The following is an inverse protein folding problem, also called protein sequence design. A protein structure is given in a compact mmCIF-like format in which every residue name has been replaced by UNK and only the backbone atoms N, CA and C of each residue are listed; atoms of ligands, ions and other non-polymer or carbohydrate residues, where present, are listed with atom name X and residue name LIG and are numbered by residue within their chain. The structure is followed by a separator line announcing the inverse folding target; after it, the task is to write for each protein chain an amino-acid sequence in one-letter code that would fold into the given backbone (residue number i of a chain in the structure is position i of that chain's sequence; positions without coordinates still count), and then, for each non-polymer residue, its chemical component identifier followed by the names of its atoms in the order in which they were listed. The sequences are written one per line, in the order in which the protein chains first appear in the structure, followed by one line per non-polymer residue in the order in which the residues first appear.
data_IF_402784254825
#
_entry.id   IF_402784254825
#
_cell.length_a   1.000
_cell.length_b   1.000
_cell.length_c   1.000
_cell.angle_alpha   90.00
_cell.angle_beta   90.00
_cell.angle_gamma   90.00
#
_symmetry.space_group_name_H-M   'P 1'
#
loop_
_entity.id
_entity.type
_entity.pdbx_description
1 polymer ?
#
# COMPACT_ATOMS: atom_id res chain seq x y z
N UNK A 1 -6.87 -29.55 -25.02
CA UNK A 1 -6.44 -29.32 -24.25
C UNK A 1 -6.99 -27.63 -24.37
N UNK A 2 -8.19 -27.12 -23.69
CA UNK A 2 -7.92 -25.54 -23.95
C UNK A 2 -7.13 -25.00 -23.17
N UNK A 3 -6.34 -23.82 -23.83
CA UNK A 3 -4.93 -22.84 -23.46
C UNK A 3 -5.98 -21.84 -22.61
N UNK A 4 -5.94 -21.94 -21.39
CA UNK A 4 -6.62 -20.75 -20.34
C UNK A 4 -5.24 -19.63 -20.91
N UNK A 5 -5.10 -18.60 -21.57
CA UNK A 5 -4.14 -17.92 -22.15
C UNK A 5 -5.13 -16.97 -21.90
N UNK A 6 -4.49 -15.80 -21.56
CA UNK A 6 -5.55 -14.62 -21.57
C UNK A 6 -3.92 -13.21 -21.94
N UNK A 7 -4.37 -12.63 -23.35
CA UNK A 7 -3.39 -11.87 -23.77
C UNK A 7 -3.89 -10.78 -23.85
N UNK A 8 -3.19 -9.83 -23.50
CA UNK A 8 -3.28 -8.31 -23.21
C UNK A 8 -3.25 -8.12 -24.36
N UNK A 9 -4.12 -7.41 -25.30
CA UNK A 9 -3.77 -6.69 -26.14
C UNK A 9 -3.46 -5.27 -26.29
N UNK A 10 -2.25 -5.06 -26.30
CA UNK A 10 -1.58 -3.64 -26.51
C UNK A 10 -2.30 -2.88 -27.80
N UNK A 11 -3.00 -1.81 -27.24
CA UNK A 11 -2.93 -0.70 -28.29
C UNK A 11 -2.58 -0.51 -29.41
N UNK A 12 -2.70 -0.34 -30.87
CA UNK A 12 -1.98 -0.21 -31.87
C UNK A 12 -2.09 1.34 -31.63
N UNK A 13 -1.51 1.76 -32.54
CA UNK A 13 -1.54 3.39 -32.26
C UNK A 13 -2.66 3.76 -33.63
N UNK A 14 -3.56 4.34 -33.76
CA UNK A 14 -4.25 4.94 -34.68
C UNK A 14 -3.11 6.06 -35.40
N UNK A 15 -3.24 6.05 -36.33
CA UNK A 15 -2.38 6.87 -37.48
C UNK A 15 -3.61 8.19 -37.68
N UNK A 16 -3.09 9.89 -37.64
CA UNK A 16 -3.46 10.78 -38.10
C UNK A 16 -3.91 10.89 -39.52
N UNK A 17 -5.05 10.97 -39.74
CA UNK A 17 -5.23 11.78 -41.53
C UNK A 17 -6.24 13.16 -40.74
N UNK A 18 -5.54 13.77 -41.23
CA UNK A 18 -6.77 15.20 -40.80
C UNK A 18 -7.75 15.55 -42.00
N UNK A 19 -8.51 16.29 -41.45
CA UNK A 19 -8.57 17.86 -42.19
C UNK A 19 -10.18 18.03 -42.69
N UNK A 20 -10.85 18.69 -42.63
CA UNK A 20 -11.74 20.40 -43.60
C UNK A 20 -13.10 20.00 -43.03
N UNK A 21 -13.99 20.62 -42.18
CA UNK A 21 -15.42 21.00 -42.64
C UNK A 21 -16.31 22.26 -41.80
N UNK A 22 -16.07 23.06 -42.23
CA UNK A 22 -16.51 24.35 -41.41
C UNK A 22 -17.91 24.85 -40.78
N UNK A 23 -18.29 25.22 -39.69
CA UNK A 23 -19.28 25.83 -38.63
C UNK A 23 -20.02 26.21 -39.25
N UNK A 24 -21.21 27.08 -39.02
CA UNK A 24 -21.86 27.25 -37.76
C UNK A 24 -23.56 27.41 -37.41
N UNK A 25 -23.89 27.41 -35.80
CA UNK A 25 -25.28 27.61 -36.27
C UNK A 25 -25.43 28.02 -34.04
N UNK A 26 -25.78 29.15 -34.22
CA UNK A 26 -26.34 30.33 -32.72
C UNK A 26 -27.57 29.44 -32.26
N UNK A 27 -27.49 29.92 -30.88
CA UNK A 27 -28.91 30.32 -30.16
C UNK A 27 -28.84 30.41 -29.25
N UNK A 28 -29.28 32.26 -28.39
CA UNK A 28 -29.83 32.52 -27.91
C UNK A 28 -29.91 32.25 -26.51
N UNK A 29 -29.69 33.18 -25.25
CA UNK A 29 -29.93 33.35 -23.79
C UNK A 29 -31.52 33.70 -23.80
N UNK A 30 -32.29 33.28 -22.29
CA UNK A 30 -32.47 34.22 -21.71
C UNK A 30 -32.06 34.19 -20.68
N UNK A 31 -31.99 35.83 -20.11
CA UNK A 31 -31.46 36.19 -18.73
C UNK A 31 -32.49 35.80 -17.34
N UNK A 32 -32.26 35.97 -16.22
CA UNK A 32 -32.90 36.17 -15.20
C UNK A 32 -32.05 36.28 -13.99
N UNK A 33 -32.34 36.71 -12.79
CA UNK A 33 -31.34 37.53 -11.78
C UNK A 33 -32.12 36.59 -10.93
N UNK A 34 -31.90 36.63 -9.88
CA UNK A 34 -31.50 36.37 -8.23
C UNK A 34 -30.67 36.26 -7.30
N UNK A 35 -30.41 37.87 -6.36
CA UNK A 35 -28.65 36.84 -6.06
C UNK A 35 -29.06 36.58 -4.49
N UNK A 36 -28.23 35.86 -4.04
CA UNK A 36 -27.55 35.31 -3.22
C UNK A 36 -26.82 35.59 -2.52
N UNK A 37 -26.36 36.91 -1.83
CA UNK A 37 -25.47 37.63 -0.94
C UNK A 37 -24.92 36.43 0.16
N UNK A 38 -23.83 35.28 0.27
CA UNK A 38 -23.04 35.28 0.93
C UNK A 38 -21.77 34.89 0.41
N UNK A 39 -20.25 36.01 0.41
CA UNK A 39 -19.33 36.02 0.25
C UNK A 39 -18.59 35.46 1.85
N UNK A 40 -18.52 34.75 1.54
CA UNK A 40 -17.56 34.00 2.37
C UNK A 40 -16.02 34.08 1.84
N UNK A 41 -15.32 34.76 1.92
CA UNK A 41 -13.86 35.16 1.27
C UNK A 41 -13.49 33.38 1.91
N UNK A 42 -13.26 32.45 0.97
CA UNK A 42 -12.50 31.56 1.33
C UNK A 42 -11.21 31.69 0.78
N UNK A 43 -9.88 32.09 1.78
CA UNK A 43 -8.55 32.75 1.03
C UNK A 43 -8.00 31.45 0.56
N UNK A 44 -7.92 32.01 -0.94
CA UNK A 44 -7.29 30.82 -1.74
C UNK A 44 -5.82 31.08 -1.69
N UNK A 45 -5.07 29.50 -0.15
CA UNK A 45 -4.15 28.97 0.04
C UNK A 45 -3.96 27.90 0.31
N UNK A 46 -4.02 26.88 -0.79
CA UNK A 46 -3.68 25.55 -1.07
C UNK A 46 -2.31 25.37 -1.04
N UNK A 47 -1.52 26.24 0.28
CA UNK A 47 -0.33 25.55 0.83
C UNK A 47 -0.73 23.92 1.23
N UNK A 48 -0.04 22.89 0.58
CA UNK A 48 0.05 21.71 0.56
C UNK A 48 -0.29 21.53 2.73
N UNK A 49 -1.03 20.68 2.96
CA UNK A 49 -0.99 20.48 4.37
C UNK A 49 -0.15 19.50 5.13
N UNK A 50 1.26 19.72 5.32
CA UNK A 50 2.21 19.62 5.73
C UNK A 50 1.86 18.68 7.11
N UNK A 51 1.57 17.14 6.98
CA UNK A 51 1.01 16.67 8.16
C UNK A 51 2.07 16.51 9.52
N UNK A 52 1.61 17.16 10.86
CA UNK A 52 2.02 16.78 11.59
C UNK A 52 1.00 15.16 12.68
N UNK A 53 1.00 14.48 11.67
CA UNK A 53 0.10 12.78 12.26
C UNK A 53 0.11 11.61 11.40
N UNK A 54 1.93 11.84 10.60
CA UNK A 54 2.02 10.49 9.84
C UNK A 54 2.72 9.76 11.38
N UNK A 55 2.21 8.93 12.09
CA UNK A 55 2.74 8.21 13.21
C UNK A 55 4.57 8.41 12.80
N UNK A 56 5.26 8.70 13.78
CA UNK A 56 6.43 8.45 14.04
C UNK A 56 7.28 6.83 13.30
N UNK A 57 6.34 6.01 13.92
CA UNK A 57 6.66 4.58 13.02
C UNK A 57 6.12 4.21 11.97
N UNK A 58 5.60 5.45 10.96
CA UNK A 58 5.30 5.12 9.86
C UNK A 58 6.76 6.24 8.91
N UNK A 59 6.13 7.40 9.53
CA UNK A 59 7.21 8.28 8.91
C UNK A 59 8.85 7.93 8.70
N UNK A 60 9.29 7.58 10.14
CA UNK A 60 10.94 6.96 10.03
C UNK A 60 11.30 5.82 9.08
N UNK A 61 10.29 5.01 8.86
CA UNK A 61 10.79 3.77 7.98
C UNK A 61 10.46 4.15 6.67
N UNK A 62 8.99 4.96 6.09
CA UNK A 62 9.05 5.22 5.20
C UNK A 62 9.67 6.22 4.53
N UNK A 63 10.75 7.15 5.33
CA UNK A 63 11.85 8.04 4.99
C UNK A 63 12.89 7.09 4.82
N UNK A 64 13.50 6.44 5.65
CA UNK A 64 14.58 5.68 5.62
C UNK A 64 14.44 4.68 4.04
N UNK A 65 13.72 4.11 3.67
CA UNK A 65 13.13 3.19 2.57
C UNK A 65 12.95 3.87 1.41
N UNK A 66 12.32 5.02 1.42
CA UNK A 66 12.26 5.69 0.09
C UNK A 66 13.52 6.43 -0.56
N UNK A 67 13.83 7.46 0.93
CA UNK A 67 14.48 8.62 0.87
C UNK A 67 14.27 9.72 0.26
N UNK A 68 12.74 9.55 0.17
CA UNK A 68 11.81 10.91 -0.28
C UNK A 68 11.05 11.30 1.52
N UNK A 69 11.36 13.17 1.20
CA UNK A 69 11.07 13.20 2.56
C UNK A 69 9.75 14.24 2.79
N UNK A 70 9.16 14.37 1.67
CA UNK A 70 7.83 15.27 1.74
C UNK A 70 6.78 14.13 1.72
N UNK A 71 6.03 14.33 2.71
CA UNK A 71 4.52 13.68 3.02
C UNK A 71 3.48 14.84 2.81
N UNK A 72 2.13 14.38 1.65
CA UNK A 72 1.48 15.37 1.57
C UNK A 72 0.48 14.94 1.83
N UNK A 73 -1.10 15.25 1.88
CA UNK A 73 -2.33 14.76 2.12
C UNK A 73 -2.90 14.98 1.13
N UNK A 74 -3.51 13.92 0.62
CA UNK A 74 -4.19 14.38 -1.07
C UNK A 74 -5.38 14.29 -0.91
N UNK A 75 -6.47 15.32 -0.96
CA UNK A 75 -7.97 14.90 -0.96
C UNK A 75 -8.79 13.90 -1.80
N UNK A 76 -9.24 12.69 -1.74
CA UNK A 76 -9.66 12.17 -2.90
C UNK A 76 -10.92 12.79 -3.56
N UNK A 77 -11.14 12.99 -4.80
CA UNK A 77 -12.19 13.46 -5.58
C UNK A 77 -12.14 13.01 -6.62
N UNK A 78 -13.27 11.97 -6.99
CA UNK A 78 -12.79 11.09 -7.96
C UNK A 78 -13.47 11.84 -9.41
N UNK A 79 -13.43 11.67 -10.10
CA UNK A 79 -13.92 11.83 -11.79
C UNK A 79 -15.47 11.30 -11.82
N UNK A 80 -16.19 11.47 -12.78
CA UNK A 80 -17.39 10.73 -13.00
C UNK A 80 -17.02 9.38 -13.77
N UNK A 81 -17.87 8.26 -13.48
CA UNK A 81 -17.47 7.41 -13.70
C UNK A 81 -15.56 6.38 -13.59
N UNK A 82 -15.08 7.36 -12.57
CA UNK A 82 -13.46 6.45 -12.27
C UNK A 82 -14.11 5.20 -11.98
N UNK A 83 -12.44 4.27 -12.76
CA UNK A 83 -12.61 2.67 -12.04
C UNK A 83 -11.99 3.26 -10.63
N UNK A 84 -12.92 2.63 -9.63
CA UNK A 84 -11.81 2.20 -8.34
C UNK A 84 -10.52 1.29 -8.40
N UNK A 85 -10.03 0.74 -9.62
CA UNK A 85 -9.26 -0.07 -9.47
C UNK A 85 -8.34 0.45 -10.61
N UNK A 86 -8.29 1.07 -11.08
CA UNK A 86 -7.46 1.85 -12.14
C UNK A 86 -7.06 3.54 -12.17
N UNK A 87 -6.22 3.87 -11.59
CA UNK A 87 -5.75 5.39 -11.51
C UNK A 87 -4.90 5.95 -12.47
N UNK A 88 -4.93 4.73 -12.77
CA UNK A 88 -4.28 5.27 -14.89
C UNK A 88 -5.02 5.77 -15.42
N UNK A 89 -6.20 5.00 -16.06
CA UNK A 89 -7.14 5.51 -16.62
C UNK A 89 -7.61 6.16 -16.10
N UNK A 90 -7.97 6.96 -14.75
CA UNK A 90 -8.77 8.35 -14.29
C UNK A 90 -7.63 8.91 -14.89
N UNK A 91 -6.50 8.90 -14.32
CA UNK A 91 -5.76 10.07 -15.01
C UNK A 91 -5.67 10.77 -16.17
N UNK A 92 -5.67 9.50 -17.02
CA UNK A 92 -5.55 9.72 -18.55
C UNK A 92 -6.70 10.49 -19.18
N UNK A 93 -7.67 10.05 -18.79
CA UNK A 93 -9.36 10.66 -18.71
C UNK A 93 -9.16 12.08 -18.56
N UNK A 94 -8.91 12.17 -17.35
CA UNK A 94 -9.13 13.66 -16.48
C UNK A 94 -7.62 14.53 -17.61
N UNK A 95 -6.72 14.64 -18.27
CA UNK A 95 -5.84 15.14 -18.39
C UNK A 95 -6.74 15.49 -20.35
N UNK A 96 -8.00 14.37 -20.51
CA UNK A 96 -8.48 15.19 -21.96
C UNK A 96 -9.49 16.06 -21.31
N UNK A 97 -10.14 16.02 -20.57
CA UNK A 97 -10.96 16.97 -20.15
C UNK A 97 -10.71 17.91 -19.70
N UNK A 98 -9.85 18.11 -18.32
CA UNK A 98 -9.03 19.73 -17.54
C UNK A 98 -7.71 19.64 -17.76
N UNK A 99 -7.18 20.66 -17.71
CA UNK A 99 -5.64 21.54 -17.50
C UNK A 99 -5.20 20.43 -16.07
N UNK A 100 -3.81 20.19 -16.36
CA UNK A 100 -3.46 19.14 -15.61
C UNK A 100 -2.77 18.10 -15.65
N UNK A 101 -1.58 18.05 -14.82
CA UNK A 101 -0.95 16.83 -15.14
C UNK A 101 -0.68 15.78 -13.73
N UNK A 102 -0.33 14.67 -14.29
CA UNK A 102 0.48 13.43 -13.53
C UNK A 102 1.31 13.73 -12.48
N UNK A 103 0.92 13.60 -11.29
CA UNK A 103 2.44 13.67 -10.45
C UNK A 103 2.83 11.87 -9.65
N UNK A 104 3.74 11.54 -10.06
CA UNK A 104 4.13 10.27 -9.74
C UNK A 104 4.73 9.97 -7.76
N UNK A 105 4.79 9.38 -7.55
CA UNK A 105 5.35 9.06 -6.15
C UNK A 105 5.17 7.84 -5.30
N UNK A 106 4.75 7.89 -4.30
CA UNK A 106 4.39 6.60 -3.51
C UNK A 106 2.95 7.34 -2.40
N UNK A 107 1.94 6.40 -2.73
CA UNK A 107 0.85 6.45 -2.08
C UNK A 107 1.10 5.39 -0.55
N UNK A 108 1.04 5.86 0.51
CA UNK A 108 1.08 5.44 1.28
C UNK A 108 -0.15 4.33 2.37
N UNK A 109 0.13 3.28 2.38
CA UNK A 109 -1.03 2.42 3.37
C UNK A 109 -0.62 1.82 3.97
N UNK A 110 -1.73 1.71 5.38
CA UNK A 110 -1.03 1.92 6.83
C UNK A 110 -1.76 -0.02 7.36
N UNK A 111 -1.05 -0.03 7.85
CA UNK A 111 -1.84 -1.04 8.86
C UNK A 111 -0.89 -1.70 9.80
N UNK A 112 -1.83 -1.85 11.30
CA UNK A 112 -0.62 -2.33 12.55
C UNK A 112 0.15 -3.26 12.03
N UNK A 113 0.68 -3.79 11.12
CA UNK A 113 1.54 -4.58 11.09
C UNK A 113 2.74 -4.51 10.50
N UNK A 114 2.47 -3.27 8.89
CA UNK A 114 3.41 -3.19 8.05
C UNK A 114 2.87 -1.76 7.26
N UNK A 115 3.49 -1.27 6.51
CA UNK A 115 3.37 -0.08 5.49
C UNK A 115 3.54 -0.41 4.50
N UNK A 116 2.83 -0.62 3.24
CA UNK A 116 3.00 -0.29 1.96
C UNK A 116 3.42 1.22 1.68
N UNK A 117 4.01 1.15 0.43
CA UNK A 117 4.29 2.31 -0.25
C UNK A 117 4.04 1.52 -1.32
N UNK A 118 3.58 2.62 -2.44
CA UNK A 118 2.25 1.76 -3.38
C UNK A 118 2.84 2.80 -4.45
N UNK A 119 3.65 2.72 -5.63
CA UNK A 119 3.76 3.21 -6.95
C UNK A 119 2.67 3.70 -7.16
N UNK A 120 2.35 5.24 -7.12
CA UNK A 120 1.17 5.65 -7.67
C UNK A 120 1.01 6.91 -8.24
N UNK A 121 0.16 7.48 -9.10
CA UNK A 121 -0.53 8.85 -9.70
C UNK A 121 -0.95 9.55 -9.15
N UNK A 122 -0.95 10.27 -8.81
CA UNK A 122 -1.83 11.76 -8.43
C UNK A 122 -2.33 13.19 -9.93
N UNK A 123 -3.29 13.47 -9.18
CA UNK A 123 -3.88 14.36 -10.56
C UNK A 123 -3.13 15.95 -10.05
N UNK A 124 -2.11 16.83 -10.81
CA UNK A 124 -2.32 17.93 -10.55
C UNK A 124 -2.60 19.01 -11.38
N UNK A 125 -3.97 19.66 -10.33
CA UNK A 125 -4.37 21.08 -11.30
C UNK A 125 -4.23 22.27 -10.59
N UNK A 126 -4.11 23.28 -11.09
CA UNK A 126 -4.43 24.83 -10.66
C UNK A 126 -5.27 25.03 -9.28
N UNK A 127 -5.56 24.23 -8.74
CA UNK A 127 -5.80 23.97 -7.20
C UNK A 127 -5.03 23.66 -6.22
N UNK A 128 -4.47 22.51 -7.06
CA UNK A 128 -3.18 21.65 -6.12
C UNK A 128 -3.54 20.36 -6.35
N UNK A 129 -2.93 19.22 -5.91
CA UNK A 129 -2.37 17.52 -6.05
C UNK A 129 -4.30 17.03 -5.33
N UNK A 130 -4.45 16.20 -5.80
CA UNK A 130 -6.14 15.63 -6.26
C UNK A 130 -6.01 13.94 -6.22
N UNK A 131 -6.54 13.43 -5.96
CA UNK A 131 -6.73 11.91 -6.24
C UNK A 131 -8.26 11.13 -7.07
N UNK A 132 -8.12 11.20 -7.92
CA UNK A 132 -8.97 10.91 -9.10
C UNK A 132 -9.88 9.39 -8.75
N UNK A 133 -9.07 8.96 -8.14
CA UNK A 133 -9.72 7.46 -8.09
C UNK A 133 -10.51 7.20 -6.95
N UNK A 134 -11.58 6.79 -6.77
CA UNK A 134 -12.75 6.82 -5.81
C UNK A 134 -12.50 5.67 -4.71
N UNK A 135 -12.45 5.66 -3.33
CA UNK A 135 -11.87 4.81 -2.61
C UNK A 135 -12.79 4.02 -1.83
N UNK A 136 -12.30 2.96 -2.46
CA UNK A 136 -13.18 1.76 -1.58
C UNK A 136 -13.80 1.57 -0.25
N UNK A 137 -12.68 2.13 0.64
CA UNK A 137 -12.92 1.64 1.75
C UNK A 137 -13.68 3.20 2.27
N UNK A 138 -14.06 4.52 2.06
CA UNK A 138 -14.43 6.05 1.94
C UNK A 138 -13.69 6.73 2.74
N UNK A 139 -12.18 6.59 3.12
CA UNK A 139 -11.38 7.47 3.05
C UNK A 139 -11.35 8.84 2.07
N UNK A 140 -11.49 9.99 2.70
CA UNK A 140 -11.45 11.45 2.10
C UNK A 140 -10.29 11.85 1.50
N UNK A 141 -9.16 11.31 2.05
CA UNK A 141 -7.78 11.71 2.33
C UNK A 141 -7.03 10.21 2.27
N UNK A 142 -5.81 10.85 1.52
CA UNK A 142 -4.50 9.99 1.27
C UNK A 142 -3.34 10.41 1.61
N UNK A 143 -2.92 9.08 2.13
CA UNK A 143 -0.92 10.16 2.34
C UNK A 143 -0.49 9.88 1.37
N UNK A 144 0.35 10.41 0.62
CA UNK A 144 1.18 11.00 -1.02
C UNK A 144 2.67 11.46 -0.21
N UNK A 145 3.59 10.90 -1.25
CA UNK A 145 5.00 11.04 -0.73
C UNK A 145 4.99 11.32 -2.37
N UNK A 146 5.27 12.62 -2.94
CA UNK A 146 5.45 13.05 -4.40
C UNK A 146 7.41 12.97 -4.86
N UNK A 147 7.19 11.76 -5.93
CA UNK A 147 8.43 11.79 -6.46
C UNK A 147 8.90 12.02 -7.37
N UNK A 148 10.03 13.53 -6.95
CA UNK A 148 9.82 15.20 -7.97
C UNK A 148 10.78 14.56 -9.08
N UNK A 149 12.09 12.83 -8.95
CA UNK A 149 12.89 12.57 -9.98
C UNK A 149 12.03 11.92 -11.28
N UNK A 150 11.01 11.63 -10.49
CA UNK A 150 10.16 10.94 -11.76
C UNK A 150 9.17 12.00 -12.88
N UNK A 151 9.32 11.95 -14.37
CA UNK A 151 8.67 12.83 -15.03
C UNK A 151 7.92 12.50 -15.49
N UNK A 152 6.49 13.69 -15.64
CA UNK A 152 5.31 13.85 -16.42
C UNK A 152 4.98 12.60 -17.08
N UNK A 153 6.01 12.56 -18.20
CA UNK A 153 5.62 11.80 -19.25
C UNK A 153 6.15 10.88 -18.72
N UNK A 154 6.67 10.02 -17.98
CA UNK A 154 7.00 8.45 -17.19
C UNK A 154 6.06 7.62 -17.65
N UNK A 155 6.77 6.28 -18.36
CA UNK A 155 5.98 5.25 -18.78
C UNK A 155 5.92 4.33 -17.30
N UNK A 156 4.49 4.23 -17.37
CA UNK A 156 3.83 3.38 -16.48
C UNK A 156 4.25 1.98 -16.13
N UNK A 157 4.35 1.55 -17.24
CA UNK A 157 4.84 0.13 -17.36
C UNK A 157 6.22 -0.04 -16.64
N UNK A 158 7.26 1.03 -16.69
CA UNK A 158 8.62 1.24 -16.07
C UNK A 158 8.73 1.61 -14.55
N UNK A 159 7.68 1.26 -13.98
CA UNK A 159 7.17 1.79 -12.69
C UNK A 159 7.76 0.88 -11.60
N UNK A 160 8.58 1.24 -10.42
CA UNK A 160 9.26 0.42 -9.39
C UNK A 160 7.97 -0.61 -8.84
N UNK A 161 8.48 -1.57 -8.07
CA UNK A 161 7.36 -2.46 -7.66
C UNK A 161 7.27 -1.97 -5.98
N UNK A 162 5.80 -2.26 -5.28
CA UNK A 162 5.56 -1.52 -4.26
C UNK A 162 6.26 -1.98 -2.90
N UNK A 163 7.02 -1.15 -2.63
CA UNK A 163 7.69 -1.42 -1.04
C UNK A 163 6.66 -1.53 -0.22
N UNK A 164 7.24 -2.67 0.79
CA UNK A 164 6.28 -3.18 2.07
C UNK A 164 7.93 -3.59 3.03
N UNK A 165 7.58 -2.32 4.12
CA UNK A 165 8.48 -2.81 5.41
C UNK A 165 7.22 -2.95 6.92
N UNK A 166 7.89 -3.97 7.78
CA UNK A 166 6.96 -4.33 8.40
C UNK A 166 7.13 -2.73 9.65
N UNK A 167 6.09 -2.78 10.37
CA UNK A 167 5.98 -1.77 11.44
C UNK A 167 6.04 -2.40 12.62
N UNK A 168 5.54 -3.61 13.00
CA UNK A 168 5.56 -4.25 13.83
C UNK A 168 7.10 -4.99 14.12
N UNK A 169 7.40 -5.15 15.53
CA UNK A 169 8.55 -5.31 15.97
C UNK A 169 8.37 -6.70 16.71
N UNK A 170 8.57 -8.07 16.78
CA UNK A 170 8.23 -9.25 17.56
C UNK A 170 9.54 -9.12 18.76
N UNK A 171 9.27 -9.77 19.98
CA UNK A 171 10.47 -9.67 20.80
C UNK A 171 11.59 -10.75 20.28
N UNK A 172 12.81 -9.88 20.23
CA UNK A 172 13.79 -10.17 20.01
C UNK A 172 13.82 -12.00 20.77
N UNK A 173 15.08 -12.87 19.92
CA UNK A 173 15.30 -14.09 19.88
C UNK A 173 15.69 -14.62 21.81
N UNK A 174 16.42 -13.55 22.33
CA UNK A 174 16.67 -13.53 23.72
C UNK A 174 15.63 -13.45 24.43
N UNK A 175 14.26 -12.38 24.26
CA UNK A 175 13.32 -11.83 25.30
C UNK A 175 12.83 -13.45 25.24
N UNK A 176 12.44 -14.00 23.94
CA UNK A 176 11.80 -14.83 23.81
C UNK A 176 12.34 -16.45 24.45
N UNK A 177 13.51 -16.62 24.41
CA UNK A 177 14.26 -17.88 25.29
C UNK A 177 13.89 -17.04 26.50
N UNK A 178 14.38 -16.06 26.87
CA UNK A 178 13.97 -15.54 28.74
C UNK A 178 12.41 -16.03 28.92
N UNK A 179 11.17 -15.73 27.99
CA UNK A 179 10.13 -15.94 28.36
C UNK A 179 9.52 -17.38 28.60
N UNK A 180 10.25 -18.40 27.64
CA UNK A 180 10.38 -19.26 28.01
C UNK A 180 10.92 -20.64 28.82
N UNK A 181 11.86 -20.07 29.63
CA UNK A 181 12.93 -20.35 30.56
C UNK A 181 11.85 -19.90 31.54
N UNK A 182 11.38 -18.86 31.80
CA UNK A 182 10.63 -18.21 32.80
C UNK A 182 8.95 -19.34 33.25
N UNK A 183 8.26 -19.54 31.73
CA UNK A 183 7.21 -20.32 32.02
C UNK A 183 7.59 -21.71 32.20
N UNK A 184 9.03 -21.86 32.45
CA UNK A 184 8.79 -23.66 32.78
C UNK A 184 8.96 -23.73 34.44
N UNK A 185 8.06 -25.04 34.59
CA UNK A 185 7.86 -25.64 36.16
C UNK A 185 9.46 -25.44 36.54
N UNK A 186 9.58 -26.26 37.54
CA UNK A 186 10.98 -26.25 38.11
C UNK A 186 11.34 -27.46 37.78
N UNK A 187 10.41 -28.44 37.69
CA UNK A 187 11.13 -30.47 37.40
C UNK A 187 11.58 -29.51 35.54
N UNK A 188 10.71 -29.25 34.91
CA UNK A 188 11.11 -29.18 33.42
C UNK A 188 12.09 -28.66 33.29
N UNK A 189 12.75 -27.69 33.35
CA UNK A 189 13.62 -26.66 33.57
C UNK A 189 14.93 -27.90 34.45
N UNK A 190 14.91 -28.51 34.93
CA UNK A 190 15.87 -28.98 35.85
C UNK A 190 16.17 -30.07 34.57
N UNK A 191 15.16 -30.46 34.41
CA UNK A 191 15.61 -31.64 32.83
C UNK A 191 15.97 -31.15 31.80
N UNK A 192 15.36 -30.10 31.20
CA UNK A 192 16.18 -29.62 30.08
C UNK A 192 17.38 -28.70 30.30
N UNK A 193 17.82 -28.15 31.47
CA UNK A 193 18.92 -27.80 31.81
C UNK A 193 20.23 -28.83 31.76
N UNK A 194 19.44 -30.53 31.98
CA UNK A 194 20.62 -31.12 31.84
C UNK A 194 20.83 -31.80 30.62
N UNK A 195 19.52 -32.17 29.78
CA UNK A 195 19.92 -32.35 28.60
C UNK A 195 21.04 -31.49 27.88
N UNK A 196 21.02 -30.36 27.85
CA UNK A 196 21.58 -28.87 27.26
C UNK A 196 22.77 -29.23 27.96
N UNK A 197 23.01 -29.81 28.99
CA UNK A 197 24.38 -29.87 29.78
C UNK A 197 25.38 -31.44 29.18
N UNK A 198 24.58 -32.22 29.12
CA UNK A 198 24.91 -33.29 28.29
C UNK A 198 25.62 -33.51 27.15
N UNK A 199 24.90 -32.17 26.36
CA UNK A 199 25.49 -32.08 25.10
C UNK A 199 26.21 -30.95 24.93
N UNK A 200 26.79 -29.81 26.50
CA UNK A 200 28.12 -28.89 26.43
C UNK A 200 27.96 -27.90 26.31
N UNK A 201 26.58 -27.82 26.05
CA UNK A 201 25.46 -25.98 25.82
C UNK A 201 24.86 -25.68 27.34
N UNK A 202 25.08 -24.43 26.90
CA UNK A 202 23.78 -23.67 27.78
C UNK A 202 22.00 -24.03 27.29
N UNK A 203 21.66 -23.74 28.42
CA UNK A 203 19.75 -24.16 28.04
C UNK A 203 19.45 -23.20 27.30
N UNK A 204 19.77 -22.03 27.20
CA UNK A 204 19.57 -20.66 26.60
C UNK A 204 19.93 -20.78 24.84
N UNK A 205 21.07 -21.31 24.87
CA UNK A 205 21.71 -21.86 23.60
C UNK A 205 20.82 -22.47 22.61
N UNK A 206 20.82 -23.43 23.39
CA UNK A 206 19.70 -24.73 22.63
C UNK A 206 18.08 -24.40 22.45
N UNK A 207 17.74 -24.02 23.44
CA UNK A 207 16.81 -22.67 23.02
C UNK A 207 16.55 -21.89 21.80
N UNK A 208 17.61 -21.04 21.98
CA UNK A 208 18.04 -20.41 20.80
C UNK A 208 18.12 -21.12 19.39
N UNK A 209 18.82 -22.25 19.58
CA UNK A 209 18.60 -22.88 18.39
C UNK A 209 17.02 -23.39 18.15
N UNK A 210 16.17 -24.20 19.22
CA UNK A 210 15.07 -25.07 18.88
C UNK A 210 14.29 -24.18 18.99
N UNK A 211 13.71 -22.88 19.22
CA UNK A 211 12.29 -22.48 19.74
C UNK A 211 11.84 -22.09 17.87
N UNK A 212 10.84 -22.51 18.14
CA UNK A 212 9.95 -21.68 16.22
C UNK A 212 10.59 -20.35 15.99
N UNK A 213 10.42 -19.84 14.81
CA UNK A 213 10.69 -18.50 14.32
C UNK A 213 9.36 -17.74 14.94
N UNK A 214 8.70 -16.51 15.16
CA UNK A 214 8.06 -15.94 15.43
C UNK A 214 7.25 -16.07 14.72
N UNK A 215 5.70 -16.69 15.08
CA UNK A 215 4.80 -17.11 13.62
C UNK A 215 3.84 -15.75 13.15
N UNK A 216 4.04 -14.84 14.11
CA UNK A 216 3.63 -13.18 12.97
C UNK A 216 4.54 -12.78 12.13
N UNK A 217 5.86 -12.88 12.59
CA UNK A 217 7.21 -12.56 11.56
C UNK A 217 6.61 -13.35 10.38
N UNK A 218 6.98 -14.46 10.38
CA UNK A 218 7.40 -15.34 9.19
C UNK A 218 5.88 -15.10 8.99
N UNK A 219 4.72 -14.84 9.16
CA UNK A 219 3.42 -15.12 8.22
C UNK A 219 3.72 -13.60 7.65
N UNK A 220 4.46 -12.39 7.90
CA UNK A 220 4.38 -11.12 7.41
C UNK A 220 5.30 -11.59 6.53
N UNK A 221 6.11 -11.96 6.45
CA UNK A 221 7.71 -12.20 5.43
C UNK A 221 7.05 -12.87 4.12
N UNK A 222 5.72 -13.91 4.39
CA UNK A 222 5.66 -14.65 3.39
C UNK A 222 4.27 -14.05 3.02
N UNK A 223 3.62 -13.02 3.79
CA UNK A 223 2.95 -12.30 2.99
C UNK A 223 3.34 -11.10 2.00
N UNK A 224 4.86 -10.89 2.19
CA UNK A 224 5.18 -9.67 1.62
C UNK A 224 5.68 -10.55 0.49
N UNK A 225 6.44 -11.43 0.25
CA UNK A 225 7.13 -12.56 -0.67
C UNK A 225 5.92 -12.72 -1.58
N UNK A 226 4.72 -13.38 -1.19
CA UNK A 226 3.46 -13.28 -1.96
C UNK A 226 2.92 -12.14 -2.61
N UNK A 227 2.89 -11.15 -2.18
CA UNK A 227 2.79 -9.73 -3.22
C UNK A 227 3.60 -9.25 -3.92
N UNK A 228 4.97 -9.32 -3.79
CA UNK A 228 5.75 -9.13 -4.47
C UNK A 228 5.52 -10.29 -6.00
N UNK A 229 6.20 -10.92 -5.78
CA UNK A 229 5.64 -12.62 -6.57
C UNK A 229 4.58 -12.42 -7.87
N UNK A 230 3.16 -11.78 -6.73
CA UNK A 230 1.88 -11.31 -7.58
C UNK A 230 2.44 -10.21 -8.06
N UNK A 231 2.78 -9.32 -7.75
CA UNK A 231 2.98 -7.63 -8.84
C UNK A 231 4.13 -8.33 -9.88
N UNK A 232 4.84 -9.04 -9.51
CA UNK A 232 6.02 -9.20 -10.48
C UNK A 232 5.53 -10.00 -11.46
N UNK A 233 4.80 -10.77 -11.61
CA UNK A 233 4.07 -11.70 -12.53
C UNK A 233 2.97 -10.61 -13.13
N UNK A 234 2.17 -9.99 -12.90
CA UNK A 234 1.49 -8.55 -13.20
C UNK A 234 2.07 -7.52 -14.45
N UNK A 235 3.30 -7.69 -13.43
CA UNK A 235 3.99 -6.76 -14.63
C UNK A 235 4.57 -7.54 -15.91
N UNK A 236 5.08 -8.43 -15.61
CA UNK A 236 5.50 -9.62 -17.21
C UNK A 236 4.83 -9.98 -17.68
N UNK A 237 3.25 -9.89 -17.74
CA UNK A 237 2.20 -9.94 -18.37
C UNK A 237 1.98 -9.17 -19.09
N UNK A 238 1.77 -7.54 -18.58
CA UNK A 238 1.67 -6.48 -18.83
C UNK A 238 2.60 -5.43 -19.79
N UNK A 239 4.04 -5.87 -19.90
CA UNK A 239 4.86 -5.86 -20.97
C UNK A 239 4.76 -6.63 -21.79
N UNK A 240 4.11 -7.56 -21.71
CA UNK A 240 3.94 -9.07 -22.78
C UNK A 240 5.22 -10.14 -22.76
N UNK A 241 6.42 -9.96 -21.66
CA UNK A 241 7.50 -10.82 -21.48
C UNK A 241 6.61 -12.16 -21.13
N UNK A 242 6.07 -12.36 -20.35
CA UNK A 242 4.95 -13.57 -20.01
C UNK A 242 3.49 -13.73 -20.32
N UNK A 243 3.36 -14.99 -20.54
CA UNK A 243 1.96 -15.68 -20.76
C UNK A 243 1.63 -16.06 -18.95
N UNK A 244 0.76 -15.19 -18.57
CA UNK A 244 0.06 -15.78 -17.38
C UNK A 244 -0.24 -16.78 -17.21
N UNK A 245 -0.06 -18.10 -16.38
CA UNK A 245 -0.84 -19.01 -16.44
C UNK A 245 -2.12 -19.00 -15.47
N UNK A 246 -3.14 -18.95 -15.47
CA UNK A 246 -3.93 -18.26 -14.82
C UNK A 246 -4.52 -19.28 -13.36
N UNK A 247 -3.93 -20.54 -13.36
CA UNK A 247 -4.21 -21.30 -12.62
C UNK A 247 -3.10 -20.97 -10.95
N UNK A 248 -1.79 -20.04 -11.82
CA UNK A 248 -0.63 -20.02 -10.61
C UNK A 248 -1.21 -18.42 -10.33
N UNK A 249 -1.49 -17.69 -11.12
CA UNK A 249 -2.14 -16.21 -11.01
C UNK A 249 -3.07 -16.52 -9.97
N UNK A 250 -4.25 -17.10 -10.10
CA UNK A 250 -5.41 -17.28 -9.45
C UNK A 250 -4.85 -18.44 -7.62
N UNK A 251 -3.77 -19.05 -7.72
CA UNK A 251 -3.52 -19.42 -6.54
C UNK A 251 -2.32 -18.31 -5.56
N UNK A 252 -1.78 -17.78 -5.83
CA UNK A 252 -1.19 -16.45 -5.51
C UNK A 252 -2.36 -15.44 -5.00
N UNK A 253 -3.62 -15.40 -6.01
CA UNK A 253 -4.38 -14.11 -5.33
C UNK A 253 -4.98 -15.15 -4.25
N UNK A 254 -5.13 -16.13 -4.15
CA UNK A 254 -5.91 -17.08 -2.79
C UNK A 254 -5.16 -17.01 -1.90
N UNK A 255 -3.56 -17.64 -2.04
CA UNK A 255 -3.01 -17.23 -1.08
C UNK A 255 -2.89 -16.39 -0.35
N UNK A 256 -2.62 -15.15 -0.88
CA UNK A 256 -2.24 -13.43 -0.65
C UNK A 256 -3.57 -13.03 0.20
N UNK A 257 -5.12 -13.66 0.04
CA UNK A 257 -6.17 -13.29 0.80
C UNK A 257 -6.05 -14.11 2.08
N UNK A 258 -6.03 -15.43 1.82
CA UNK A 258 -5.43 -16.50 3.16
C UNK A 258 -4.43 -15.93 3.94
N UNK A 259 -3.23 -15.41 3.60
CA UNK A 259 -2.19 -14.57 4.17
C UNK A 259 -2.37 -13.76 5.36
N UNK A 260 -3.07 -12.61 4.55
CA UNK A 260 -3.95 -11.44 4.71
C UNK A 260 -4.29 -11.72 5.71
N UNK A 261 -5.70 -12.79 5.80
CA UNK A 261 -6.43 -13.74 6.55
C UNK A 261 -5.77 -13.84 7.69
N UNK A 262 -4.66 -14.82 8.02
CA UNK A 262 -4.00 -15.23 8.80
C UNK A 262 -3.62 -14.61 9.84
N UNK A 263 -2.81 -12.82 8.81
CA UNK A 263 -2.12 -12.23 9.63
C UNK A 263 -3.13 -11.10 10.46
N UNK A 264 -4.32 -11.05 9.97
CA UNK A 264 -5.46 -9.93 11.06
C UNK A 264 -6.26 -10.92 11.82
N UNK A 265 -6.27 -12.19 12.12
CA UNK A 265 -6.55 -13.38 13.18
C UNK A 265 -5.17 -12.91 14.34
N UNK A 266 -4.04 -13.37 13.81
CA UNK A 266 -2.90 -13.70 14.80
C UNK A 266 -2.73 -12.08 15.49
N UNK A 267 -2.74 -11.11 14.62
CA UNK A 267 -2.84 -9.70 15.46
C UNK A 267 -4.01 -9.40 16.31
N UNK A 268 -4.98 -9.73 15.84
CA UNK A 268 -5.93 -9.73 17.16
C UNK A 268 -6.15 -10.56 17.93
N UNK A 269 -5.66 -11.65 17.88
CA UNK A 269 -4.73 -12.30 19.16
C UNK A 269 -3.85 -12.06 19.82
N UNK A 270 -2.62 -11.40 19.35
CA UNK A 270 -1.54 -10.53 20.00
C UNK A 270 -2.11 -9.53 20.52
N UNK A 271 -2.88 -8.69 20.22
CA UNK A 271 -3.56 -7.60 20.94
C UNK A 271 -4.33 -8.21 21.95
N UNK A 272 -4.90 -8.95 22.16
CA UNK A 272 -6.11 -9.41 22.87
C UNK A 272 -5.16 -10.24 24.23
N UNK A 273 -3.96 -10.54 23.72
CA UNK A 273 -2.86 -11.08 24.88
C UNK A 273 -2.54 -9.79 25.69
N UNK A 274 -2.11 -8.92 25.05
CA UNK A 274 -1.03 -7.58 25.87
C UNK A 274 -2.30 -6.61 26.30
N UNK A 275 -3.39 -6.62 25.60
CA UNK A 275 -4.45 -5.99 26.79
C UNK A 275 -4.96 -6.37 27.74
N UNK A 276 -5.53 -7.98 28.18
CA UNK A 276 -5.30 -8.77 29.13
C UNK A 276 -4.26 -8.76 30.03
N UNK A 277 -3.03 -8.26 29.69
CA UNK A 277 -1.92 -8.30 30.77
C UNK A 277 -1.68 -7.30 31.72
N UNK A 278 -2.02 -6.11 30.74
CA UNK A 278 -1.96 -4.80 31.50
C UNK A 278 -2.99 -4.50 32.21
N UNK A 279 -4.12 -5.28 31.94
CA UNK A 279 -5.25 -5.47 33.17
C UNK A 279 -4.76 -6.06 34.51
N UNK A 280 -4.28 -7.30 34.51
CA UNK A 280 -3.65 -8.24 35.27
C UNK A 280 -2.86 -7.06 36.46
N UNK A 281 -1.75 -6.15 35.91
CA UNK A 281 -0.88 -5.37 36.45
C UNK A 281 -1.25 -4.00 37.61
N UNK A 282 -2.41 -3.65 36.70
CA UNK A 282 -2.99 -2.63 37.38
C UNK A 282 -3.68 -3.01 38.41
N UNK A 283 -4.18 -4.14 39.17
CA UNK A 283 -4.79 -4.24 40.22
C UNK A 283 -3.73 -5.10 41.77
#
# INVERSE_FOLDING_TARGET
MPTNVIAFSTGQPVADVADIGDAPTTNDVPASTAADTNASEATTETTPIIYPCVPVDVYLPCKAELGLTEFVLVPVRPIENADPTNYVLNIAQAMLETPGRPVFGYRIQTSALYVAAQFYAMFETDTGLVDLTPNTQGESYKVFVPDRDVPPDFDYLDRPVTRRFRTFEAPTRRQRVAAEIAAMDPRRLASERRRAADQGLALEDVLSLTLPLHALETRLDLFFECCEELEALTMAALDGREAVDVNHFSFLHRRRASLEAMLDEAYAQHKARTTKSVRKRGR
#
